data_IF_924909559643
#
_entry.id   IF_924909559643
#
_cell.length_a   1.000
_cell.length_b   1.000
_cell.length_c   1.000
_cell.angle_alpha   90.00
_cell.angle_beta   90.00
_cell.angle_gamma   90.00
#
_symmetry.space_group_name_H-M   'P 1'
#
loop_
_entity.id
_entity.type
_entity.pdbx_description
1 polymer ?
#
# COMPACT_ATOMS: atom_id res chain seq x y z
N UNK A 1 -22.40 -22.01 -3.20
CA UNK A 1 -21.90 -21.19 -3.63
C UNK A 1 -20.59 -20.71 -3.33
N UNK A 2 -20.46 -21.17 -1.78
CA UNK A 2 -19.50 -20.04 -0.85
C UNK A 2 -18.10 -21.39 -1.18
N UNK A 3 -17.94 -22.78 -1.17
CA UNK A 3 -16.98 -23.12 -1.48
C UNK A 3 -16.63 -23.15 -3.22
N UNK A 4 -16.78 -22.59 -4.28
CA UNK A 4 -16.66 -22.12 -4.93
C UNK A 4 -15.42 -20.99 -5.30
N UNK A 5 -16.03 -20.20 -4.50
CA UNK A 5 -15.49 -18.66 -4.19
C UNK A 5 -14.16 -19.12 -3.43
N UNK A 6 -14.21 -19.98 -2.91
CA UNK A 6 -12.92 -20.33 -1.40
C UNK A 6 -12.25 -20.49 -2.30
N UNK A 7 -12.01 -21.90 -3.24
CA UNK A 7 -10.78 -22.08 -4.19
C UNK A 7 -10.32 -20.86 -5.20
N UNK A 8 -11.09 -20.20 -5.62
CA UNK A 8 -10.98 -19.48 -6.56
C UNK A 8 -9.31 -18.30 -5.61
N UNK A 9 -10.21 -18.19 -5.16
CA UNK A 9 -9.25 -16.97 -4.23
C UNK A 9 -7.75 -17.54 -3.47
N UNK A 10 -8.15 -18.72 -3.17
CA UNK A 10 -6.38 -19.45 -2.93
C UNK A 10 -5.50 -19.87 -4.15
N UNK A 11 -6.64 -19.92 -5.25
CA UNK A 11 -5.54 -20.04 -6.65
C UNK A 11 -5.24 -18.68 -6.32
N UNK A 12 -5.94 -17.34 -6.97
CA UNK A 12 -5.48 -15.89 -6.83
C UNK A 12 -4.37 -15.34 -6.24
N UNK A 13 -4.04 -15.76 -4.67
CA UNK A 13 -3.38 -15.93 -4.02
C UNK A 13 -2.26 -16.37 -3.99
N UNK A 14 -2.11 -18.05 -4.24
CA UNK A 14 -0.95 -18.54 -4.85
C UNK A 14 -0.50 -17.97 -6.11
N UNK A 15 -1.12 -17.55 -7.38
CA UNK A 15 -0.71 -16.39 -8.60
C UNK A 15 -0.01 -15.39 -8.27
N UNK A 16 -0.62 -14.80 -7.15
CA UNK A 16 0.20 -13.48 -6.63
C UNK A 16 1.27 -14.01 -6.00
N UNK A 17 1.44 -14.85 -5.13
CA UNK A 17 2.45 -15.08 -4.85
C UNK A 17 3.41 -15.34 -5.22
N UNK A 18 3.17 -16.12 -6.08
CA UNK A 18 4.18 -16.54 -7.34
C UNK A 18 5.00 -15.45 -8.22
N UNK A 19 4.15 -14.37 -8.30
CA UNK A 19 4.81 -13.48 -9.27
C UNK A 19 5.81 -12.69 -8.57
N UNK A 20 5.52 -12.25 -7.13
CA UNK A 20 6.56 -11.74 -6.23
C UNK A 20 7.67 -12.78 -5.93
N UNK A 21 7.57 -13.94 -6.21
CA UNK A 21 8.85 -14.95 -5.91
C UNK A 21 8.69 -15.60 -5.03
N UNK A 22 7.03 -15.95 -4.05
CA UNK A 22 6.90 -16.05 -2.84
C UNK A 22 6.27 -17.99 -3.19
N UNK A 23 6.94 -18.88 -3.04
CA UNK A 23 6.42 -19.93 -3.17
C UNK A 23 5.43 -20.79 -2.20
N UNK A 24 5.90 -20.11 -1.14
CA UNK A 24 5.24 -20.73 0.14
C UNK A 24 4.90 -19.51 0.64
N UNK A 25 3.42 -18.99 1.72
CA UNK A 25 3.51 -18.05 2.47
C UNK A 25 3.54 -18.39 3.95
N UNK A 26 4.52 -17.72 4.68
CA UNK A 26 4.96 -18.09 6.35
C UNK A 26 3.21 -17.83 7.21
N UNK A 27 3.06 -18.43 7.99
CA UNK A 27 1.59 -18.63 8.98
C UNK A 27 1.32 -17.06 9.24
N UNK A 28 2.25 -16.37 9.56
CA UNK A 28 2.05 -14.98 10.25
C UNK A 28 1.75 -14.20 8.76
N UNK A 29 1.76 -14.09 7.81
CA UNK A 29 1.00 -13.48 6.27
C UNK A 29 -0.25 -14.42 5.96
N UNK A 30 -0.86 -15.31 6.50
CA UNK A 30 -1.62 -15.89 6.23
C UNK A 30 -3.07 -15.10 6.39
N UNK A 31 -3.47 -14.75 8.18
CA UNK A 31 -4.48 -13.90 8.35
C UNK A 31 -4.62 -12.49 8.08
N UNK A 32 -3.84 -12.06 7.92
CA UNK A 32 -3.33 -10.82 7.48
C UNK A 32 -3.81 -10.52 6.44
N UNK A 33 -3.70 -11.38 5.35
CA UNK A 33 -3.98 -11.03 3.75
C UNK A 33 -5.16 -11.52 3.18
N UNK A 34 -5.72 -12.59 4.22
CA UNK A 34 -7.67 -12.99 4.15
C UNK A 34 -8.04 -11.49 4.69
N UNK A 35 -7.76 -11.01 5.55
CA UNK A 35 -8.38 -9.91 6.93
C UNK A 35 -8.45 -8.64 5.49
N UNK A 36 -7.26 -8.64 4.55
CA UNK A 36 -7.26 -7.30 3.76
C UNK A 36 -8.54 -7.69 2.47
N UNK A 37 -8.09 -9.12 1.94
CA UNK A 37 -9.12 -9.58 0.48
C UNK A 37 -10.27 -9.70 1.25
N UNK A 38 -10.76 -9.86 2.74
CA UNK A 38 -12.46 -9.64 3.07
C UNK A 38 -12.72 -8.08 3.10
N UNK A 39 -11.85 -7.36 2.95
CA UNK A 39 -12.33 -5.82 3.06
C UNK A 39 -12.37 -5.24 4.19
N UNK A 40 -11.33 -5.96 5.26
CA UNK A 40 -10.95 -5.87 6.76
C UNK A 40 -9.83 -4.54 6.36
N UNK A 41 -10.11 -2.97 7.43
CA UNK A 41 -8.75 -2.80 7.38
C UNK A 41 -7.74 -3.72 8.83
N UNK A 42 -6.99 -3.26 8.45
CA UNK A 42 -5.99 -4.67 8.58
C UNK A 42 -4.35 -3.65 9.86
N UNK A 43 -4.20 -4.23 10.77
CA UNK A 43 -2.87 -3.48 11.13
C UNK A 43 -2.01 -4.54 11.48
N UNK A 44 -0.55 -4.52 11.15
CA UNK A 44 0.31 -5.79 11.23
C UNK A 44 1.95 -5.12 12.24
N UNK A 45 1.77 -5.94 13.34
CA UNK A 45 3.01 -5.86 13.98
C UNK A 45 3.93 -6.76 13.84
N UNK A 46 4.85 -6.50 12.95
CA UNK A 46 5.92 -7.85 12.57
C UNK A 46 7.56 -7.39 12.44
N UNK A 47 8.30 -8.02 13.08
CA UNK A 47 9.71 -8.28 12.94
C UNK A 47 10.46 -7.68 11.61
N UNK A 48 11.05 -6.99 11.09
CA UNK A 48 12.14 -6.69 9.96
C UNK A 48 12.07 -7.80 9.05
N UNK A 49 12.27 -8.83 8.97
CA UNK A 49 12.49 -9.74 8.44
C UNK A 49 11.17 -10.82 8.31
N UNK A 50 10.13 -10.33 8.81
CA UNK A 50 8.77 -11.48 8.85
C UNK A 50 7.97 -11.09 7.27
N UNK A 51 8.88 -10.55 6.34
CA UNK A 51 8.02 -10.50 4.77
C UNK A 51 6.93 -9.66 4.91
N UNK A 52 6.88 -8.34 5.63
CA UNK A 52 5.50 -7.45 5.46
C UNK A 52 5.08 -7.23 4.65
N UNK A 53 6.54 -6.75 3.19
CA UNK A 53 5.45 -6.46 2.15
C UNK A 53 4.89 -7.35 1.16
N UNK A 54 5.11 -8.64 1.26
CA UNK A 54 3.85 -9.67 1.03
C UNK A 54 2.61 -9.51 1.44
N UNK A 55 2.15 -9.01 2.46
CA UNK A 55 0.89 -8.80 2.98
C UNK A 55 -0.18 -8.07 2.36
N UNK A 56 0.61 -6.30 1.88
CA UNK A 56 -0.17 -5.69 1.10
C UNK A 56 -0.01 -6.39 -0.75
N UNK A 57 1.14 -6.48 -0.96
CA UNK A 57 1.66 -7.06 -2.16
C UNK A 57 0.77 -8.12 -2.99
N UNK A 58 0.50 -9.19 -2.11
CA UNK A 58 -0.36 -10.08 -2.62
C UNK A 58 -1.88 -10.01 -3.01
N UNK A 59 -2.80 -9.16 -1.26
CA UNK A 59 -3.86 -8.51 -2.15
C UNK A 59 -4.07 -8.07 -3.17
N UNK A 60 -3.15 -6.49 -3.22
CA UNK A 60 -2.74 -5.90 -4.26
C UNK A 60 -2.36 -6.11 -5.88
N UNK A 61 -2.18 -7.01 -6.27
CA UNK A 61 -1.88 -8.54 -7.33
C UNK A 61 -2.87 -8.98 -7.50
N UNK A 62 -4.28 -9.58 -6.30
CA UNK A 62 -5.25 -10.14 -6.21
C UNK A 62 -6.38 -9.28 -6.64
N UNK A 63 -6.39 -7.74 -6.39
CA UNK A 63 -7.39 -6.91 -6.99
C UNK A 63 -6.54 -6.09 -8.27
N UNK A 64 -5.45 -6.44 -9.24
CA UNK A 64 -4.66 -5.80 -10.09
C UNK A 64 -5.43 -5.17 -11.15
N UNK A 65 -6.68 -5.12 -11.18
CA UNK A 65 -7.45 -4.02 -11.91
C UNK A 65 -7.79 -2.48 -11.30
N UNK A 66 -7.68 -2.50 -10.03
CA UNK A 66 -7.60 -1.10 -9.02
C UNK A 66 -6.39 -0.98 -8.50
N UNK A 67 -6.19 -0.03 -7.52
CA UNK A 67 -4.90 1.25 -7.77
C UNK A 67 -4.78 0.38 -6.19
N UNK A 68 -2.98 0.36 -6.26
CA UNK A 68 -2.70 0.09 -4.51
C UNK A 68 -1.76 1.86 -4.10
N UNK A 69 -1.83 2.40 -2.99
CA UNK A 69 -1.29 3.23 -2.93
C UNK A 69 -0.21 2.93 -1.50
N UNK A 70 0.92 2.84 -1.95
CA UNK A 70 1.69 2.60 -0.82
C UNK A 70 2.23 3.59 0.05
N UNK A 71 1.92 4.25 1.16
CA UNK A 71 2.96 5.61 1.88
C UNK A 71 4.04 4.79 2.73
N UNK A 72 5.03 5.18 2.19
CA UNK A 72 6.73 4.29 2.77
C UNK A 72 7.55 6.56 2.91
N UNK A 73 7.72 6.38 3.88
CA UNK A 73 8.56 7.84 4.35
C UNK A 73 10.24 7.63 4.13
N UNK A 74 10.85 6.40 3.94
CA UNK A 74 11.94 6.52 3.52
C UNK A 74 12.18 6.31 1.88
N UNK A 75 13.10 6.91 1.64
CA UNK A 75 13.22 6.71 0.19
C UNK A 75 13.97 5.83 -0.46
N UNK A 76 14.58 5.05 0.05
CA UNK A 76 15.41 4.43 0.47
C UNK A 76 15.12 2.96 0.14
N UNK A 77 14.14 2.69 1.18
CA UNK A 77 13.31 1.53 1.35
C UNK A 77 12.22 1.63 -0.29
N UNK A 78 11.34 2.63 -0.44
CA UNK A 78 10.80 3.32 -1.50
C UNK A 78 11.14 2.65 -3.10
N UNK A 79 12.20 3.24 -3.17
CA UNK A 79 13.23 2.85 -4.48
C UNK A 79 13.03 1.20 -4.28
N UNK A 80 14.20 0.55 -3.48
CA UNK A 80 14.03 -1.36 -3.44
C UNK A 80 12.78 -1.59 -3.78
N UNK A 81 11.76 -1.23 -2.64
CA UNK A 81 10.25 -2.32 -2.89
C UNK A 81 10.42 -1.83 -4.66
N UNK A 82 9.80 -0.91 -5.46
CA UNK A 82 9.58 -0.20 -6.50
C UNK A 82 10.28 -1.16 -7.67
N UNK A 83 11.85 -1.41 -7.24
CA UNK A 83 12.67 -2.29 -8.27
C UNK A 83 12.11 -3.21 -8.22
N UNK A 84 11.98 -4.13 -6.82
CA UNK A 84 11.80 -5.38 -6.72
C UNK A 84 10.81 -5.61 -7.50
N UNK A 85 9.68 -4.93 -7.55
CA UNK A 85 8.16 -4.98 -8.04
C UNK A 85 8.60 -5.18 -9.79
N UNK A 86 9.02 -3.95 -10.44
CA UNK A 86 9.26 -4.03 -11.62
C UNK A 86 10.14 -5.10 -12.35
N UNK A 87 11.18 -5.89 -10.84
CA UNK A 87 11.82 -6.85 -11.80
C UNK A 87 10.77 -8.46 -11.77
N UNK A 88 9.94 -8.03 -10.60
CA UNK A 88 8.73 -9.10 -11.17
C UNK A 88 7.86 -8.85 -12.22
N UNK A 89 7.88 -7.68 -12.95
CA UNK A 89 7.16 -7.60 -14.16
C UNK A 89 5.77 -7.04 -13.49
N UNK A 90 5.39 -6.37 -12.74
CA UNK A 90 4.51 -5.40 -11.43
C UNK A 90 4.44 -3.97 -11.93
N UNK A 91 3.26 -3.81 -12.74
CA UNK A 91 3.64 -1.95 -12.78
C UNK A 91 3.55 -1.41 -11.13
N UNK A 92 5.00 -0.43 -10.99
CA UNK A 92 4.91 -0.17 -9.70
C UNK A 92 6.08 1.23 -10.23
N UNK A 93 5.64 1.88 -9.58
CA UNK A 93 6.13 3.49 -9.49
C UNK A 93 6.36 4.32 -7.99
N UNK A 94 7.15 5.06 -7.84
CA UNK A 94 7.29 5.74 -6.91
C UNK A 94 6.95 7.38 -7.50
N UNK A 95 6.65 8.30 -6.40
CA UNK A 95 6.11 9.99 -6.74
C UNK A 95 6.46 10.40 -5.46
N UNK A 96 8.03 11.55 -5.40
CA UNK A 96 8.19 11.77 -4.42
C UNK A 96 8.74 13.13 -4.81
N UNK A 97 9.49 13.74 -4.16
CA UNK A 97 10.27 15.77 -4.22
C UNK A 97 11.32 15.37 -4.87
N UNK A 98 11.66 14.31 -5.51
CA UNK A 98 13.55 14.28 -6.10
C UNK A 98 12.91 14.34 -7.50
N UNK A 99 11.39 13.82 -7.74
CA UNK A 99 11.33 13.87 -9.01
C UNK A 99 11.09 15.02 -9.82
N UNK A 100 11.36 15.51 -10.48
CA UNK A 100 11.12 16.45 -11.81
C UNK A 100 9.72 16.36 -11.64
N UNK A 101 8.82 17.66 -12.41
CA UNK A 101 7.45 17.99 -12.20
C UNK A 101 6.75 17.23 -13.61
N UNK A 102 7.58 17.33 -14.93
CA UNK A 102 6.95 16.33 -15.72
C UNK A 102 7.47 14.76 -15.69
N UNK A 103 8.22 14.49 -14.66
CA UNK A 103 8.38 12.81 -14.34
C UNK A 103 7.07 12.48 -13.66
N UNK A 104 6.45 13.45 -12.66
CA UNK A 104 5.34 13.40 -11.57
C UNK A 104 4.14 13.28 -12.27
N UNK A 105 4.04 14.00 -13.07
CA UNK A 105 2.80 14.37 -14.39
C UNK A 105 2.73 12.82 -15.05
N UNK A 106 3.69 12.68 -15.71
CA UNK A 106 4.06 11.50 -16.28
C UNK A 106 3.51 9.83 -15.64
N UNK A 107 4.09 9.90 -14.32
CA UNK A 107 4.03 8.96 -13.26
C UNK A 107 2.37 8.70 -12.47
N UNK A 108 1.93 10.00 -12.63
CA UNK A 108 0.47 9.81 -12.30
C UNK A 108 -0.59 9.74 -13.46
N UNK A 109 -0.10 10.12 -14.99
CA UNK A 109 -1.32 9.74 -16.13
C UNK A 109 -0.37 7.87 -16.06
N UNK A 110 0.15 7.35 -15.98
CA UNK A 110 0.58 6.09 -15.84
C UNK A 110 -0.80 5.12 -14.71
N UNK A 111 -0.57 5.86 -13.26
CA UNK A 111 -1.85 5.56 -12.77
C UNK A 111 -2.91 5.24 -13.15
N UNK A 112 -3.18 6.09 -13.31
CA UNK A 112 -4.63 6.45 -14.00
C UNK A 112 -4.69 5.59 -14.81
N UNK A 113 -4.22 5.50 -16.03
CA UNK A 113 -4.46 4.35 -17.01
C UNK A 113 -4.11 3.18 -16.58
N UNK A 114 -4.06 2.29 -15.41
CA UNK A 114 -3.49 1.23 -14.88
C UNK A 114 -2.71 0.39 -15.67
N UNK A 115 -1.22 0.96 -15.88
CA UNK A 115 0.06 0.77 -16.27
C UNK A 115 1.20 0.40 -14.99
N UNK A 116 0.42 1.57 -13.82
CA UNK A 116 1.05 1.62 -12.83
C UNK A 116 -0.63 1.23 -11.99
N UNK A 117 0.31 0.09 -11.31
CA UNK A 117 -0.76 -0.85 -10.28
C UNK A 117 -0.52 -0.21 -8.56
N UNK A 118 0.90 -0.42 -8.51
CA UNK A 118 1.04 0.02 -6.86
C UNK A 118 2.01 1.74 -7.22
N UNK A 119 1.17 2.45 -6.63
CA UNK A 119 2.17 3.70 -6.26
C UNK A 119 2.64 3.95 -5.02
N UNK A 120 3.85 3.72 -5.32
CA UNK A 120 4.72 4.40 -3.75
C UNK A 120 4.58 6.09 -3.68
N UNK A 121 4.34 6.21 -2.24
CA UNK A 121 4.42 7.71 -2.40
C UNK A 121 5.00 8.21 -0.84
N UNK A 122 5.55 9.36 -0.84
CA UNK A 122 5.93 9.60 0.20
C UNK A 122 4.54 10.50 1.38
N UNK A 123 4.47 10.91 2.61
CA UNK A 123 3.27 11.16 3.27
C UNK A 123 2.88 12.84 2.76
N UNK A 124 3.60 13.56 2.28
CA UNK A 124 3.44 15.00 1.73
C UNK A 124 2.69 15.29 0.80
N UNK A 125 2.46 14.32 -0.05
CA UNK A 125 1.64 14.20 -1.69
C UNK A 125 0.21 13.81 -0.94
N UNK A 126 -0.30 13.88 -0.07
CA UNK A 126 -1.34 13.97 0.28
C UNK A 126 -2.10 14.97 0.65
N UNK A 127 -0.83 16.12 0.81
CA UNK A 127 -1.55 17.38 0.69
C UNK A 127 -1.38 18.62 -0.62
N UNK A 128 -0.72 17.48 -1.95
CA UNK A 128 -0.60 18.28 -3.22
C UNK A 128 -2.06 17.16 -3.85
N UNK A 129 -2.82 18.74 -4.22
CA UNK A 129 -3.78 18.75 -5.46
C UNK A 129 -4.00 18.14 -6.41
N UNK A 130 -2.64 17.96 -7.01
CA UNK A 130 -2.77 17.33 -8.33
C UNK A 130 -2.50 15.77 -8.27
N UNK A 131 -2.41 15.13 -6.56
CA UNK A 131 -2.39 14.02 -6.32
C UNK A 131 -3.98 13.48 -6.08
N UNK A 132 -4.26 14.28 -5.01
CA UNK A 132 -5.76 14.57 -4.44
C UNK A 132 -6.99 13.88 -5.41
N UNK A 133 -6.65 15.15 -6.75
CA UNK A 133 -7.36 15.07 -7.94
C UNK A 133 -7.24 13.63 -8.34
N UNK A 134 -5.98 13.29 -8.44
CA UNK A 134 -5.84 11.37 -9.44
C UNK A 134 -6.26 10.72 -8.42
N UNK A 135 -6.42 10.69 -7.18
CA UNK A 135 -7.35 9.93 -6.65
C UNK A 135 -8.55 9.77 -6.20
N UNK A 136 -9.18 10.94 -6.76
CA UNK A 136 -10.42 10.81 -7.17
C UNK A 136 -11.21 10.39 -8.09
N UNK A 137 -10.03 10.38 -9.50
CA UNK A 137 -9.98 10.03 -10.72
C UNK A 137 -9.95 8.69 -10.66
N UNK A 138 -9.82 7.35 -9.82
CA UNK A 138 -9.44 6.04 -10.38
C UNK A 138 -9.91 5.07 -8.84
N UNK A 139 -10.42 3.96 -9.15
CA UNK A 139 -10.84 3.00 -8.06
C UNK A 139 -9.65 2.82 -7.07
N UNK A 140 -9.39 3.17 -6.12
CA UNK A 140 -8.38 3.25 -5.00
C UNK A 140 -8.69 2.29 -3.84
N UNK A 141 -7.98 0.78 -4.04
CA UNK A 141 -9.24 -0.56 -3.69
C UNK A 141 -8.24 -0.63 -1.71
N UNK A 142 -6.78 -0.11 -1.87
CA UNK A 142 -6.43 -0.29 -0.73
C UNK A 142 -5.06 1.46 -0.59
N UNK A 143 -5.09 1.58 0.56
CA UNK A 143 -4.03 2.46 0.98
C UNK A 143 -3.21 1.43 1.85
N UNK A 144 -1.87 1.64 1.79
CA UNK A 144 -1.04 1.12 2.74
C UNK A 144 -0.08 2.22 3.63
N UNK A 145 -0.23 1.95 4.64
CA UNK A 145 0.48 3.13 5.59
C UNK A 145 2.15 1.96 6.14
N UNK A 146 3.35 1.84 5.26
CA UNK A 146 4.46 1.65 5.77
C UNK A 146 4.93 2.16 6.96
N UNK A 147 5.74 1.98 7.91
CA UNK A 147 6.52 1.88 9.14
C UNK A 147 6.10 3.38 9.67
N UNK A 148 4.48 2.79 10.09
CA UNK A 148 3.35 3.36 10.91
C UNK A 148 3.85 4.47 12.07
N UNK A 149 4.29 3.41 12.62
CA UNK A 149 5.09 4.31 14.01
C UNK A 149 5.94 5.60 13.74
N UNK A 150 6.13 5.30 12.31
CA UNK A 150 7.01 6.85 12.17
C UNK A 150 6.18 8.10 12.38
N UNK A 151 4.84 8.08 12.40
CA UNK A 151 4.47 9.36 12.89
C UNK A 151 4.27 9.84 13.94
N UNK A 152 4.59 8.53 15.22
CA UNK A 152 5.02 9.14 16.52
C UNK A 152 6.15 9.69 16.46
N UNK A 153 7.41 9.38 16.13
CA UNK A 153 8.65 9.54 16.23
C UNK A 153 9.31 10.92 15.05
N UNK A 154 8.57 11.36 14.27
CA UNK A 154 9.22 12.50 13.21
C UNK A 154 8.73 13.87 13.48
N UNK A 155 7.44 14.10 13.94
CA UNK A 155 7.50 15.40 14.70
C UNK A 155 6.19 15.71 13.99
N UNK A 156 5.67 16.86 14.56
CA UNK A 156 4.31 17.73 14.40
C UNK A 156 3.70 17.17 12.53
N UNK A 157 5.41 18.25 11.82
CA UNK A 157 4.62 18.15 10.70
C UNK A 157 4.22 17.25 9.73
N UNK A 158 4.77 15.69 10.21
CA UNK A 158 4.96 14.90 9.47
C UNK A 158 3.77 13.86 10.34
N UNK A 159 3.13 14.19 11.68
CA UNK A 159 1.71 13.82 12.05
C UNK A 159 0.96 14.72 11.49
N UNK A 160 1.19 16.05 11.36
CA UNK A 160 -0.05 16.53 10.49
C UNK A 160 -0.38 16.08 8.95
N UNK A 161 0.79 15.93 8.10
CA UNK A 161 0.70 14.47 6.91
C UNK A 161 -0.01 13.52 7.59
N UNK A 162 -0.16 12.74 8.40
CA UNK A 162 -1.26 11.76 8.55
C UNK A 162 -2.30 11.89 8.87
N UNK A 163 -2.74 12.90 9.56
CA UNK A 163 -4.39 13.11 10.02
C UNK A 163 -4.81 13.72 8.58
N UNK A 164 -4.41 14.66 7.73
CA UNK A 164 -4.37 15.00 6.61
C UNK A 164 -4.85 13.90 5.95
N UNK A 165 -4.16 12.67 5.84
CA UNK A 165 -4.52 10.99 4.90
C UNK A 165 -5.56 10.72 5.33
N UNK A 166 -5.94 10.63 6.62
CA UNK A 166 -7.10 10.00 7.41
C UNK A 166 -8.80 10.97 6.58
N UNK A 167 -8.46 12.52 6.49
CA UNK A 167 -9.83 13.10 6.23
C UNK A 167 -9.35 12.39 4.48
N UNK A 168 -8.30 13.01 4.14
CA UNK A 168 -8.61 12.52 2.40
C UNK A 168 -9.65 11.42 2.52
N UNK A 169 -8.80 9.87 2.29
CA UNK A 169 -9.68 8.83 2.44
C UNK A 169 -11.01 9.11 2.50
N UNK A 170 -11.36 9.67 3.51
CA UNK A 170 -12.81 10.01 4.40
C UNK A 170 -14.01 10.89 3.07
N UNK A 171 -13.11 11.18 2.87
CA UNK A 171 -13.42 12.22 1.55
C UNK A 171 -13.12 11.51 0.24
N UNK A 172 -13.64 10.18 0.12
CA UNK A 172 -13.30 9.50 -1.41
C UNK A 172 -14.54 9.10 -1.17
N UNK A 173 -15.03 8.93 -2.53
CA UNK A 173 -16.61 8.04 -2.92
C UNK A 173 -16.49 6.43 -2.56
N UNK A 174 -15.73 5.99 -2.42
CA UNK A 174 -15.39 4.64 -2.20
C UNK A 174 -14.35 4.69 -1.36
N UNK A 175 -14.02 4.37 -0.30
CA UNK A 175 -13.34 4.19 1.09
C UNK A 175 -12.33 3.01 0.59
N UNK A 176 -11.35 3.01 0.35
CA UNK A 176 -10.28 2.06 0.16
C UNK A 176 -9.91 1.76 1.42
N UNK A 177 -9.36 0.24 1.54
CA UNK A 177 -8.95 -1.03 2.50
C UNK A 177 -7.76 0.00 3.05
N UNK A 178 -7.59 0.19 4.51
CA UNK A 178 -6.15 0.42 5.43
C UNK A 178 -5.35 -0.71 5.73
N UNK A 179 -4.43 -0.84 5.29
CA UNK A 179 -3.80 -1.45 6.35
C UNK A 179 -1.86 -0.92 6.43
N UNK A 180 -2.02 -0.54 8.02
CA UNK A 180 -1.23 -0.38 8.38
C UNK A 180 0.10 -0.93 9.02
N UNK A 181 1.13 -0.91 8.80
CA UNK A 181 2.64 -1.54 9.00
C UNK A 181 3.21 -1.19 9.94
N UNK A 182 3.82 -2.21 10.96
CA UNK A 182 5.24 -1.11 11.41
C UNK A 182 6.03 -2.62 11.86
N UNK A 183 7.39 -2.83 12.47
CA UNK A 183 8.13 -3.72 12.80
C UNK A 183 8.34 -3.57 14.34
N UNK A 184 7.70 -2.41 15.07
CA UNK A 184 7.61 -2.26 16.39
C UNK A 184 6.54 -1.00 16.91
N UNK A 185 5.92 -1.67 17.53
CA UNK A 185 4.83 -0.86 18.36
C UNK A 185 4.60 -1.18 20.01
N UNK A 186 4.66 -0.22 20.08
CA UNK A 186 4.16 -0.50 22.30
C UNK A 186 2.52 -0.26 21.94
N UNK A 187 1.95 -1.14 23.10
CA UNK A 187 0.51 -0.61 23.18
C UNK A 187 -0.22 0.50 22.88
N UNK A 188 0.56 1.45 23.60
CA UNK A 188 0.37 2.82 23.59
C UNK A 188 0.67 3.36 22.04
N UNK A 189 1.56 3.10 21.49
CA UNK A 189 1.95 3.46 19.99
C UNK A 189 0.38 3.17 19.29
N UNK A 190 -0.22 1.67 19.35
CA UNK A 190 -1.21 1.26 18.83
C UNK A 190 -2.72 1.64 19.13
N UNK A 191 -2.63 3.23 19.52
CA UNK A 191 -4.08 3.31 20.12
C UNK A 191 -3.86 4.87 19.66
N UNK A 192 -2.77 5.22 19.37
CA UNK A 192 -3.19 6.83 18.67
C UNK A 192 -2.60 6.54 16.84
N UNK A 193 -2.74 5.37 16.29
CA UNK A 193 -2.53 4.60 15.13
C UNK A 193 -4.21 4.77 14.45
#
# INVERSE_FOLDING_TARGET
SKGCNNMDIKRKIKQAANIIGIDELRKSQVKPINDILEGRDTMVVARPSAGKSAIYQIPALVHGEERTIVIEPLLSLMHDQVRKLREHGVGAARLDSTMKKSEQRKCLQKFISGEVQMLFVTPERFCEEEFLCTMKAVAVYMVVVDECHAVLDWGYSFRDAYLNIGQVIDELEARPIITALTATATEDDMAEI
#
